data_IF_261427836908
#
_entry.id   IF_261427836908
#
_cell.length_a   1.000
_cell.length_b   1.000
_cell.length_c   1.000
_cell.angle_alpha   90.00
_cell.angle_beta   90.00
_cell.angle_gamma   90.00
#
_symmetry.space_group_name_H-M   'P 1'
#
loop_
_entity.id
_entity.type
_entity.pdbx_description
1 polymer ?
#
# COMPACT_ATOMS: atom_id res chain seq x y z
N UNK A 1 -9.07 20.68 9.95
CA UNK A 1 -7.84 20.89 9.22
C UNK A 1 -8.10 19.24 9.15
N UNK A 2 -8.02 18.58 8.30
CA UNK A 2 -8.01 16.87 8.45
C UNK A 2 -6.74 16.62 8.38
N UNK A 3 -5.78 17.29 6.99
CA UNK A 3 -4.46 17.44 6.93
C UNK A 3 -3.60 17.31 8.55
N UNK A 4 -3.99 18.54 9.34
CA UNK A 4 -3.46 18.28 10.21
C UNK A 4 -3.56 17.42 11.49
N UNK A 5 -4.57 16.64 11.35
CA UNK A 5 -4.98 15.59 11.98
C UNK A 5 -3.88 14.08 11.37
N UNK A 6 -4.05 14.15 10.57
CA UNK A 6 -3.12 13.06 9.68
C UNK A 6 -1.11 13.35 9.91
N UNK A 7 -0.63 14.73 9.97
CA UNK A 7 0.66 15.25 9.90
C UNK A 7 0.44 14.66 11.30
N UNK A 8 -0.32 15.35 12.53
CA UNK A 8 -0.24 14.54 14.11
C UNK A 8 -0.39 13.57 13.68
N UNK A 9 -0.70 12.34 14.18
CA UNK A 9 -0.69 10.96 13.95
C UNK A 9 0.56 10.64 13.26
N UNK A 10 1.01 11.01 12.28
CA UNK A 10 3.04 10.73 12.07
C UNK A 10 3.77 11.66 12.99
N UNK A 11 3.32 12.09 13.66
CA UNK A 11 4.43 12.88 14.71
C UNK A 11 4.91 11.64 15.53
N UNK A 12 3.69 10.69 16.27
CA UNK A 12 4.14 9.95 17.22
C UNK A 12 5.27 8.70 16.79
N UNK A 13 6.06 8.33 17.58
CA UNK A 13 7.23 7.65 16.96
C UNK A 13 6.68 5.97 17.05
N UNK A 14 5.30 5.70 18.05
CA UNK A 14 4.96 4.70 17.60
C UNK A 14 4.65 3.88 15.96
N UNK A 15 3.62 4.49 15.37
CA UNK A 15 4.06 4.32 13.64
C UNK A 15 5.14 4.48 12.65
N UNK A 16 6.20 5.16 13.29
CA UNK A 16 7.26 4.83 13.23
C UNK A 16 8.43 3.60 13.70
N UNK A 17 8.15 3.35 14.26
CA UNK A 17 8.34 2.02 14.77
C UNK A 17 8.09 1.11 14.54
N UNK A 18 6.49 0.90 14.13
CA UNK A 18 6.15 -0.15 13.24
C UNK A 18 6.52 -0.76 11.65
N UNK A 19 6.65 1.00 11.34
CA UNK A 19 6.97 0.72 9.68
C UNK A 19 8.42 0.79 10.02
N UNK A 20 9.26 0.67 10.98
CA UNK A 20 10.94 0.26 10.66
C UNK A 20 10.98 -1.07 11.47
N UNK A 21 9.87 -1.69 12.02
CA UNK A 21 9.80 -3.08 12.44
C UNK A 21 9.72 -3.62 11.64
N UNK A 22 8.88 -3.36 10.41
CA UNK A 22 8.82 -4.63 9.28
C UNK A 22 10.33 -4.08 8.57
N UNK A 23 10.53 -5.75 8.43
CA UNK A 23 11.77 -6.06 8.05
C UNK A 23 11.66 -6.26 6.65
N UNK A 24 10.51 -7.02 6.30
CA UNK A 24 10.10 -6.88 4.66
C UNK A 24 10.17 -5.49 4.02
N UNK A 25 9.28 -4.68 4.26
CA UNK A 25 9.45 -3.33 3.79
C UNK A 25 10.72 -2.74 3.51
N UNK A 26 11.72 -3.20 5.04
CA UNK A 26 12.81 -2.36 5.12
C UNK A 26 13.58 -2.21 4.25
N UNK A 27 13.94 -3.81 4.33
CA UNK A 27 15.48 -4.66 3.71
C UNK A 27 15.20 -4.67 1.86
N UNK A 28 13.56 -4.36 1.89
CA UNK A 28 13.52 -4.34 0.64
C UNK A 28 13.60 -3.19 -0.09
N UNK A 29 13.51 -2.17 0.49
CA UNK A 29 13.88 -0.56 0.20
C UNK A 29 15.58 -0.71 0.11
N UNK A 30 15.93 -1.37 1.05
CA UNK A 30 17.42 -1.12 1.09
C UNK A 30 18.05 -2.05 -0.08
N UNK A 31 17.86 -3.12 -0.57
CA UNK A 31 17.85 -3.46 -1.49
C UNK A 31 18.01 -3.49 -2.85
N UNK A 32 16.52 -2.07 -2.89
CA UNK A 32 16.53 -1.65 -4.26
C UNK A 32 17.60 -1.04 -4.53
N UNK A 33 18.12 0.39 -3.27
CA UNK A 33 18.99 1.23 -3.36
C UNK A 33 20.34 0.69 -3.68
N UNK A 34 20.49 -0.51 -3.15
CA UNK A 34 22.07 -0.73 -3.24
C UNK A 34 21.99 -1.53 -4.70
N UNK A 35 21.01 -2.36 -5.04
CA UNK A 35 21.24 -2.63 -6.64
C UNK A 35 21.03 -1.84 -7.76
N UNK A 36 20.66 -0.64 -7.20
CA UNK A 36 20.50 0.40 -7.74
C UNK A 36 21.37 1.65 -7.89
N UNK A 37 22.39 1.09 -7.18
CA UNK A 37 23.39 1.99 -6.61
C UNK A 37 24.24 3.00 -8.03
N UNK A 38 24.32 1.82 -8.92
CA UNK A 38 24.56 3.00 -10.22
C UNK A 38 23.89 4.06 -10.75
N UNK A 39 22.49 3.86 -10.61
CA UNK A 39 21.99 5.48 -11.12
C UNK A 39 21.47 6.04 -9.38
N UNK A 40 22.05 5.86 -8.34
CA UNK A 40 22.33 6.91 -7.05
C UNK A 40 23.56 7.46 -6.74
N UNK A 41 24.77 6.93 -7.43
CA UNK A 41 26.09 7.70 -7.12
C UNK A 41 26.19 8.23 -7.68
N UNK A 42 27.13 9.99 -6.96
CA UNK A 42 26.99 10.85 -7.52
C UNK A 42 25.80 11.85 -7.95
N UNK A 43 24.55 10.73 -7.25
CA UNK A 43 23.29 12.19 -7.91
C UNK A 43 22.40 12.74 -6.96
N UNK A 44 21.49 13.16 -7.14
CA UNK A 44 20.84 13.79 -6.34
C UNK A 44 19.50 13.35 -6.64
N UNK A 45 19.37 13.08 -4.60
CA UNK A 45 17.54 12.25 -4.33
C UNK A 45 16.59 13.21 -3.97
N UNK A 46 15.68 13.08 -4.06
CA UNK A 46 14.50 13.60 -3.40
C UNK A 46 13.77 11.94 -2.44
N UNK A 47 13.57 12.06 -1.26
CA UNK A 47 12.67 11.29 -0.47
C UNK A 47 12.12 12.21 0.36
N UNK A 48 10.22 11.40 -0.41
CA UNK A 48 9.35 12.43 -0.46
C UNK A 48 8.43 11.53 1.25
N UNK A 49 8.22 12.22 2.19
CA UNK A 49 7.59 11.68 3.00
C UNK A 49 8.48 10.73 3.80
N UNK A 50 9.83 11.32 4.34
CA UNK A 50 10.95 10.72 4.92
C UNK A 50 11.05 9.88 6.12
N UNK A 51 9.89 10.86 6.64
CA UNK A 51 9.49 9.85 8.33
C UNK A 51 11.04 10.00 9.46
N UNK A 52 11.57 8.96 9.40
CA UNK A 52 12.79 9.08 10.50
C UNK A 52 14.10 9.39 9.60
N UNK A 53 13.80 9.13 8.26
CA UNK A 53 14.95 9.75 7.56
C UNK A 53 15.70 8.81 6.86
N UNK A 54 15.20 7.34 7.16
CA UNK A 54 15.76 5.95 6.83
C UNK A 54 16.23 5.49 5.53
N UNK A 55 15.29 5.95 4.44
CA UNK A 55 15.78 5.81 3.03
C UNK A 55 16.48 6.83 2.77
N UNK A 56 16.20 7.95 2.97
CA UNK A 56 17.69 9.25 3.03
C UNK A 56 19.14 8.55 3.45
N UNK A 57 19.45 8.05 4.33
CA UNK A 57 20.28 7.19 4.74
C UNK A 57 21.03 6.47 4.13
N UNK A 58 20.51 5.49 3.24
CA UNK A 58 20.48 4.33 2.50
C UNK A 58 21.14 5.05 1.03
N UNK A 59 20.24 5.84 0.77
CA UNK A 59 20.76 6.47 -0.45
C UNK A 59 22.04 7.49 -0.19
N UNK A 60 22.37 8.00 0.71
CA UNK A 60 24.00 8.63 1.01
C UNK A 60 24.80 7.27 1.07
N UNK A 61 24.18 6.27 1.88
CA UNK A 61 25.01 5.55 1.98
C UNK A 61 25.36 4.68 0.61
N UNK A 62 24.45 4.66 -0.28
CA UNK A 62 24.90 4.46 -1.72
C UNK A 62 25.54 5.35 -2.53
N UNK A 63 26.09 6.39 -2.17
CA UNK A 63 26.45 7.20 -2.37
C UNK A 63 26.23 9.14 -2.94
N UNK A 64 24.99 9.11 -3.25
CA UNK A 64 24.07 9.84 -3.78
C UNK A 64 24.90 11.24 -3.03
N UNK A 65 25.06 12.50 -3.88
CA UNK A 65 25.60 13.67 -3.72
C UNK A 65 25.12 14.37 -2.76
N UNK A 66 23.76 14.57 -2.95
CA UNK A 66 22.40 15.03 -2.10
C UNK A 66 21.44 14.16 -1.80
N UNK A 67 20.73 14.50 -0.43
CA UNK A 67 19.32 14.00 -0.59
C UNK A 67 18.60 15.27 -0.36
N UNK A 68 17.55 15.38 -0.42
CA UNK A 68 16.26 15.73 -0.16
C UNK A 68 15.26 15.29 0.59
N UNK A 69 15.78 15.37 1.98
CA UNK A 69 14.52 14.67 2.77
C UNK A 69 12.88 15.34 3.44
N UNK A 70 11.89 15.45 2.45
CA UNK A 70 10.92 15.83 2.96
C UNK A 70 9.87 15.27 3.50
N UNK A 71 9.59 15.97 4.98
CA UNK A 71 7.81 15.24 5.42
C UNK A 71 7.88 16.53 6.06
N UNK A 72 6.09 16.30 6.43
CA UNK A 72 5.23 17.58 6.73
C UNK A 72 5.04 17.43 7.87
N UNK A 73 4.88 16.36 8.70
CA UNK A 73 4.95 16.25 10.44
C UNK A 73 6.23 16.32 10.70
N UNK A 74 6.40 16.54 12.10
CA UNK A 74 7.20 17.42 13.33
C UNK A 74 7.80 15.99 13.82
N UNK A 75 8.45 14.73 12.71
CA UNK A 75 8.93 13.80 12.95
C UNK A 75 10.33 14.02 12.00
N UNK A 76 10.17 15.48 11.12
CA UNK A 76 11.24 15.36 10.37
C UNK A 76 12.36 16.39 11.23
N UNK A 77 12.11 16.65 12.52
CA UNK A 77 12.61 17.17 13.42
C UNK A 77 13.99 15.79 14.28
N UNK A 78 13.24 14.87 14.52
CA UNK A 78 13.88 13.91 14.72
C UNK A 78 14.82 13.08 14.07
N UNK A 79 14.24 13.44 12.61
CA UNK A 79 14.86 12.64 11.32
C UNK A 79 16.25 13.71 10.72
N UNK A 80 16.50 14.67 11.02
CA UNK A 80 17.78 15.87 11.22
C UNK A 80 18.77 15.22 12.19
N UNK A 81 17.72 15.32 13.59
CA UNK A 81 18.94 14.30 14.49
C UNK A 81 19.58 13.22 14.54
N UNK A 82 18.66 12.23 13.57
CA UNK A 82 19.18 10.96 13.25
C UNK A 82 20.49 10.84 12.08
N UNK A 83 20.44 12.27 11.29
CA UNK A 83 21.00 12.31 9.83
C UNK A 83 22.56 13.05 10.55
N UNK A 84 22.16 13.99 11.70
CA UNK A 84 23.30 14.36 12.53
C UNK A 84 24.20 13.00 13.26
N UNK A 85 23.38 12.62 13.92
CA UNK A 85 23.91 11.02 14.65
C UNK A 85 24.92 10.67 13.75
N UNK A 86 24.50 10.02 12.25
CA UNK A 86 25.13 9.27 11.11
C UNK A 86 26.49 10.44 10.15
N UNK A 87 26.59 11.31 11.24
CA UNK A 87 27.33 12.61 10.50
C UNK A 87 26.90 12.76 8.45
N UNK A 88 25.74 12.76 8.45
CA UNK A 88 25.60 12.71 7.11
C UNK A 88 24.52 13.98 6.47
N UNK A 89 24.88 15.20 7.79
CA UNK A 89 24.35 16.51 7.90
C UNK A 89 24.63 16.98 6.17
N UNK A 90 25.91 16.83 6.05
CA UNK A 90 26.64 17.17 4.67
C UNK A 90 26.03 17.07 3.18
N UNK A 91 25.35 15.95 3.50
CA UNK A 91 24.51 15.15 2.18
C UNK A 91 22.82 15.01 2.52
N UNK A 92 22.83 15.26 3.57
CA UNK A 92 21.16 15.19 3.65
C UNK A 92 20.43 16.05 4.18
N UNK A 93 20.04 16.73 3.44
CA UNK A 93 18.94 17.83 3.74
C UNK A 93 17.73 17.89 3.97
N UNK A 94 17.31 17.89 5.48
CA UNK A 94 16.02 17.91 6.13
C UNK A 94 14.89 19.08 6.09
N UNK A 95 13.91 18.95 5.02
CA UNK A 95 13.28 20.14 4.76
C UNK A 95 11.77 19.38 5.29
N UNK A 96 11.05 20.19 6.29
CA UNK A 96 10.20 20.14 7.09
C UNK A 96 9.27 20.83 6.69
N UNK A 97 8.22 20.24 6.13
CA UNK A 97 7.37 20.93 5.05
C UNK A 97 6.55 19.99 4.44
N UNK A 98 5.54 20.12 3.22
CA UNK A 98 4.53 19.23 2.17
C UNK A 98 5.34 19.43 1.17
N UNK A 99 5.42 18.30 0.18
CA UNK A 99 6.28 18.46 -1.03
C UNK A 99 5.29 19.42 -1.96
N UNK A 100 4.48 20.23 -1.56
CA UNK A 100 3.71 20.85 -2.56
C UNK A 100 3.91 22.19 -1.84
N UNK A 101 4.68 22.56 -0.77
CA UNK A 101 5.03 24.12 -0.45
C UNK A 101 6.62 24.01 -0.32
N UNK A 102 7.15 23.09 -0.08
CA UNK A 102 9.24 23.42 -0.31
C UNK A 102 9.12 23.35 -1.66
N UNK A 103 10.55 23.90 -1.81
CA UNK A 103 11.37 24.65 -2.68
C UNK A 103 12.74 23.78 -2.81
N UNK A 104 12.72 22.83 -3.90
CA UNK A 104 14.48 22.71 -4.05
C UNK A 104 14.86 23.14 -5.34
N UNK A 105 16.12 24.05 -5.63
CA UNK A 105 16.14 24.81 -6.75
C UNK A 105 17.20 24.42 -7.71
N UNK A 106 17.07 22.96 -7.71
CA UNK A 106 18.02 22.27 -8.88
C UNK A 106 16.77 20.68 -9.55
N UNK A 107 16.92 20.63 -10.53
CA UNK A 107 16.20 19.08 -10.72
C UNK A 107 16.92 18.01 -9.89
N UNK A 108 16.60 16.63 -9.80
CA UNK A 108 16.80 15.66 -8.77
C UNK A 108 16.75 14.17 -9.91
N UNK A 109 17.56 13.82 -9.93
CA UNK A 109 17.69 12.13 -10.80
C UNK A 109 17.09 10.87 -10.47
N UNK A 110 16.88 10.60 -8.89
CA UNK A 110 16.04 10.03 -8.03
C UNK A 110 14.75 10.44 -7.36
N UNK A 111 13.38 9.83 -7.34
CA UNK A 111 12.87 10.54 -6.37
C UNK A 111 12.48 8.78 -5.69
N UNK A 112 12.55 9.09 -4.38
CA UNK A 112 11.95 7.58 -3.31
C UNK A 112 11.05 8.36 -2.48
N UNK A 113 10.41 7.06 -2.64
CA UNK A 113 9.26 7.08 -1.38
C UNK A 113 8.30 5.70 -1.36
N UNK A 114 8.30 6.01 0.00
CA UNK A 114 7.41 4.50 0.95
C UNK A 114 5.95 5.37 1.01
N UNK A 115 5.01 5.61 -0.12
CA UNK A 115 4.23 6.41 -0.17
C UNK A 115 2.67 5.48 -0.07
N UNK A 116 2.77 3.88 0.15
CA UNK A 116 1.70 3.21 0.00
C UNK A 116 0.90 3.30 1.27
N UNK A 117 -0.49 3.12 1.00
CA UNK A 117 -1.18 3.19 2.23
C UNK A 117 -1.95 1.51 2.40
N UNK A 118 -2.71 1.23 2.89
CA UNK A 118 -3.67 0.05 3.16
C UNK A 118 -4.14 0.33 1.87
N UNK A 119 -4.81 -0.97 1.69
CA UNK A 119 -5.15 -1.50 0.06
C UNK A 119 -4.52 -0.60 -1.17
N UNK A 120 -3.33 -0.20 -0.67
CA UNK A 120 -2.43 0.68 -1.62
C UNK A 120 -2.94 2.48 -1.51
N UNK A 121 -4.10 2.39 -2.16
CA UNK A 121 -4.35 3.99 -1.95
C UNK A 121 -5.23 4.65 -0.94
N UNK A 122 -4.97 3.75 -0.25
CA UNK A 122 -5.62 4.35 1.18
C UNK A 122 -4.37 5.69 1.91
N UNK A 123 -4.93 6.82 2.57
CA UNK A 123 -4.55 7.66 3.09
C UNK A 123 -3.51 8.82 1.33
N UNK A 124 -3.63 7.89 0.42
CA UNK A 124 -3.63 9.13 -0.59
C UNK A 124 -2.13 10.23 -0.66
N UNK A 125 -1.11 9.18 -0.49
CA UNK A 125 0.08 9.84 -0.79
C UNK A 125 0.83 10.33 -2.23
N UNK A 126 0.48 9.13 -2.87
CA UNK A 126 0.95 9.23 -4.23
C UNK A 126 0.94 10.41 -4.87
N UNK A 127 -0.54 11.28 -4.35
CA UNK A 127 -0.13 12.75 -4.93
C UNK A 127 0.66 13.64 -4.87
N UNK A 128 1.33 13.22 -3.77
CA UNK A 128 2.60 14.24 -3.24
C UNK A 128 3.69 13.20 -4.50
N UNK A 129 4.04 12.27 -4.33
CA UNK A 129 4.75 11.35 -5.23
C UNK A 129 4.91 12.56 -6.76
N UNK A 130 3.79 12.18 -7.16
CA UNK A 130 3.25 12.81 -8.53
C UNK A 130 3.52 14.43 -8.60
N UNK A 131 3.58 15.20 -7.84
CA UNK A 131 3.78 16.46 -7.79
C UNK A 131 5.44 16.25 -7.43
N UNK A 132 6.09 15.54 -7.06
CA UNK A 132 7.52 15.51 -6.58
C UNK A 132 8.00 15.38 -8.40
N UNK A 133 7.18 14.48 -8.97
CA UNK A 133 8.02 13.93 -10.25
C UNK A 133 7.76 15.22 -11.19
N UNK A 134 6.56 15.42 -11.17
CA UNK A 134 6.10 16.59 -12.14
C UNK A 134 7.38 18.07 -11.99
N UNK A 135 7.36 18.57 -10.95
CA UNK A 135 8.35 19.27 -10.61
C UNK A 135 10.22 19.44 -10.68
N UNK A 136 10.19 18.17 -10.05
CA UNK A 136 11.61 17.86 -10.05
C UNK A 136 12.56 17.14 -10.69
N UNK A 137 12.13 16.15 -11.23
CA UNK A 137 12.43 14.79 -11.51
C UNK A 137 13.27 15.12 -13.03
N UNK A 138 14.23 15.27 -13.41
CA UNK A 138 14.71 15.23 -14.92
C UNK A 138 14.46 13.91 -16.01
N UNK A 139 14.24 14.39 -16.98
CA UNK A 139 14.25 13.10 -17.84
C UNK A 139 14.85 12.08 -17.88
N UNK A 140 14.16 10.82 -17.34
CA UNK A 140 15.44 9.77 -18.14
C UNK A 140 15.46 9.35 -16.22
N UNK A 141 15.09 10.31 -14.85
CA UNK A 141 15.69 9.91 -14.08
C UNK A 141 14.91 9.15 -13.35
N UNK A 142 14.84 8.26 -12.32
CA UNK A 142 14.17 6.88 -11.58
C UNK A 142 13.65 6.75 -10.56
N UNK A 143 12.28 6.79 -10.43
CA UNK A 143 11.59 6.69 -9.29
C UNK A 143 10.95 5.38 -8.86
N UNK A 144 11.42 5.00 -7.23
CA UNK A 144 11.20 4.14 -6.65
C UNK A 144 10.25 4.41 -5.17
N UNK A 145 9.39 3.27 -5.42
CA UNK A 145 9.07 2.56 -6.61
C UNK A 145 8.85 2.62 -7.84
N UNK A 146 8.66 1.90 -8.99
CA UNK A 146 8.42 2.27 -10.02
C UNK A 146 7.23 1.94 -10.59
N UNK A 147 6.34 0.82 -10.21
CA UNK A 147 5.38 0.72 -10.33
C UNK A 147 4.41 -0.03 -9.18
N UNK A 148 3.23 0.29 -9.08
CA UNK A 148 2.69 -0.71 -8.19
C UNK A 148 1.31 -1.62 -8.72
N UNK A 149 0.85 -2.29 -8.45
CA UNK A 149 -0.14 -2.90 -8.70
C UNK A 149 -1.64 -3.59 -7.23
N UNK A 150 -2.58 -3.20 -7.18
CA UNK A 150 -3.24 -3.51 -6.40
C UNK A 150 -4.07 -4.88 -7.01
N UNK A 151 -4.56 -5.64 -6.55
CA UNK A 151 -5.17 -7.08 -6.35
C UNK A 151 -6.50 -7.17 -5.37
N UNK A 152 -7.28 -8.07 -6.05
CA UNK A 152 -8.37 -8.68 -4.89
C UNK A 152 -8.35 -10.04 -5.39
N UNK A 153 -9.16 -10.65 -4.35
CA UNK A 153 -9.61 -12.51 -4.13
C UNK A 153 -10.58 -12.27 -3.52
N UNK A 154 -11.65 -13.32 -4.13
CA UNK A 154 -12.50 -13.68 -2.93
C UNK A 154 -11.39 -14.37 -2.11
N UNK A 155 -12.45 -14.94 -0.28
CA UNK A 155 -11.26 -14.99 0.64
C UNK A 155 -12.54 -15.65 0.88
N UNK A 156 -12.01 -16.88 1.84
CA UNK A 156 -12.48 -17.63 3.30
C UNK A 156 -12.31 -17.26 4.30
N UNK A 157 -12.93 -17.25 5.21
CA UNK A 157 -12.29 -17.30 6.92
C UNK A 157 -12.88 -17.60 7.66
N UNK A 158 -12.92 -18.69 8.22
CA UNK A 158 -14.00 -19.85 9.21
C UNK A 158 -13.78 -19.49 10.53
N UNK A 159 -12.61 -19.35 10.83
CA UNK A 159 -11.96 -19.04 12.00
C UNK A 159 -12.66 -18.11 12.52
N UNK A 160 -11.94 -16.91 11.67
CA UNK A 160 -12.47 -15.24 12.16
C UNK A 160 -13.88 -15.30 12.35
N UNK A 161 -14.39 -15.94 11.53
CA UNK A 161 -15.91 -15.75 11.49
C UNK A 161 -16.47 -16.59 12.79
N UNK A 162 -16.09 -17.82 13.08
CA UNK A 162 -16.37 -18.27 14.11
C UNK A 162 -15.98 -17.66 15.83
N UNK A 163 -14.79 -17.11 15.72
CA UNK A 163 -14.45 -16.70 16.91
C UNK A 163 -14.99 -15.43 16.71
N UNK A 164 -16.15 -14.75 15.82
CA UNK A 164 -15.82 -13.33 16.30
C UNK A 164 -17.80 -13.16 16.14
N UNK A 165 -17.94 -14.51 15.34
CA UNK A 165 -19.53 -14.26 15.26
C UNK A 165 -20.29 -15.61 15.85
N UNK A 166 -20.12 -16.95 15.59
CA UNK A 166 -20.11 -18.10 16.18
C UNK A 166 -20.16 -18.08 17.73
N UNK A 167 -18.99 -17.81 18.00
CA UNK A 167 -18.61 -17.55 19.42
C UNK A 167 -20.03 -17.22 20.43
N UNK A 168 -20.70 -16.34 19.52
CA UNK A 168 -21.82 -15.76 20.25
C UNK A 168 -22.88 -17.07 20.95
N UNK A 169 -23.06 -18.16 20.02
CA UNK A 169 -24.21 -18.64 20.06
C UNK A 169 -23.98 -19.53 21.13
N UNK A 170 -22.93 -19.94 22.05
CA UNK A 170 -22.64 -20.60 22.99
C UNK A 170 -21.57 -19.96 23.91
N UNK A 171 -22.01 -19.54 24.87
CA UNK A 171 -20.71 -18.56 25.93
C UNK A 171 -20.91 -19.02 26.88
N UNK A 172 -20.31 -19.94 27.13
CA UNK A 172 -19.98 -20.66 28.73
C UNK A 172 -21.60 -21.65 28.70
N UNK A 173 -22.21 -22.29 28.06
CA UNK A 173 -23.57 -22.85 28.29
C UNK A 173 -24.85 -22.10 27.82
N UNK A 174 -24.25 -20.21 28.06
CA UNK A 174 -25.39 -19.80 27.49
C UNK A 174 -25.41 -18.82 26.39
N UNK A 175 -27.03 -19.16 25.77
CA UNK A 175 -27.64 -19.06 24.50
C UNK A 175 -27.53 -17.48 24.37
N UNK A 176 -26.29 -16.60 23.52
CA UNK A 176 -26.51 -15.22 23.61
C UNK A 176 -26.07 -15.28 21.87
N UNK A 177 -26.83 -15.87 20.85
CA UNK A 177 -27.38 -15.96 19.34
C UNK A 177 -27.74 -14.06 19.14
N UNK A 178 -28.27 -13.45 20.09
CA UNK A 178 -29.19 -12.46 20.44
C UNK A 178 -28.26 -11.38 20.09
N UNK A 179 -26.81 -11.73 20.29
CA UNK A 179 -25.69 -10.35 20.27
C UNK A 179 -25.39 -10.81 18.83
N UNK A 180 -25.52 -11.71 17.98
CA UNK A 180 -24.98 -12.04 16.40
C UNK A 180 -24.88 -11.35 15.72
N UNK A 181 -26.40 -10.10 15.48
CA UNK A 181 -26.50 -8.86 14.63
C UNK A 181 -25.66 -7.94 15.09
N UNK A 182 -25.76 -7.47 16.42
CA UNK A 182 -24.51 -6.82 16.68
C UNK A 182 -23.13 -6.84 16.25
N UNK A 183 -22.87 -8.26 16.45
CA UNK A 183 -21.68 -8.23 16.53
C UNK A 183 -20.80 -8.56 14.65
N UNK A 184 -21.99 -8.86 14.12
CA UNK A 184 -21.56 -8.73 12.63
C UNK A 184 -21.57 -7.18 12.34
N UNK A 185 -22.43 -6.20 12.60
CA UNK A 185 -22.08 -5.22 12.21
C UNK A 185 -20.81 -4.23 12.76
N UNK A 186 -20.43 -4.49 13.99
CA UNK A 186 -19.14 -4.17 14.81
C UNK A 186 -18.09 -4.67 14.02
N UNK A 187 -18.16 -5.81 13.89
CA UNK A 187 -16.86 -6.99 13.22
C UNK A 187 -16.61 -6.39 11.64
N UNK A 188 -17.97 -6.07 11.14
CA UNK A 188 -17.54 -6.46 9.48
C UNK A 188 -18.02 -4.96 8.94
N UNK A 189 -19.12 -4.28 9.62
CA UNK A 189 -19.29 -3.10 8.46
C UNK A 189 -18.20 -2.29 8.10
N UNK A 190 -16.96 -1.91 8.84
CA UNK A 190 -15.81 -1.57 8.12
C UNK A 190 -14.72 -2.17 7.51
N UNK A 191 -13.95 -2.24 6.22
CA UNK A 191 -12.72 -2.71 6.30
C UNK A 191 -12.04 -3.65 7.25
N UNK A 192 -11.79 -4.63 7.48
CA UNK A 192 -10.40 -4.84 8.22
C UNK A 192 -9.20 -5.20 8.01
N UNK A 193 -8.00 -4.66 8.91
CA UNK A 193 -6.79 -4.78 8.37
C UNK A 193 -6.48 -6.01 8.94
N UNK A 194 -6.01 -7.29 8.41
CA UNK A 194 -5.71 -8.65 9.38
C UNK A 194 -4.95 -9.06 8.25
N UNK A 195 -4.51 -10.32 8.36
CA UNK A 195 -3.28 -11.38 7.89
C UNK A 195 -4.43 -12.76 7.74
N UNK A 196 -4.43 -12.76 6.03
CA UNK A 196 -4.96 -13.98 5.27
C UNK A 196 -3.76 -14.93 4.89
N UNK A 197 -3.81 -15.95 5.13
CA UNK A 197 -3.02 -16.86 4.75
C UNK A 197 -3.56 -17.26 3.45
N UNK A 198 -2.38 -17.97 2.45
CA UNK A 198 -2.83 -18.30 1.08
C UNK A 198 -3.54 -19.20 0.53
N UNK A 199 -3.63 -20.28 1.52
CA UNK A 199 -4.83 -21.41 1.46
C UNK A 199 -6.11 -20.83 1.61
N UNK A 200 -6.38 -19.43 2.35
CA UNK A 200 -7.85 -19.05 2.39
C UNK A 200 -8.19 -18.23 0.94
N UNK A 201 -7.01 -17.89 0.64
CA UNK A 201 -7.75 -17.61 -1.04
C UNK A 201 -8.54 -18.22 -2.07
N UNK A 202 -9.26 -17.98 -2.78
CA UNK A 202 -10.32 -19.01 -3.48
C UNK A 202 -9.84 -19.19 -4.60
N UNK A 203 -8.96 -17.93 -5.03
CA UNK A 203 -8.95 -18.13 -6.56
C UNK A 203 -7.06 -17.43 -6.82
N UNK A 204 -7.23 -17.32 -8.39
CA UNK A 204 -5.68 -16.69 -8.52
C UNK A 204 -6.63 -14.66 -8.80
N UNK A 205 -6.19 -13.92 -7.90
CA UNK A 205 -6.15 -12.91 -8.25
C UNK A 205 -6.21 -11.61 -9.06
N UNK A 206 -7.07 -10.67 -8.61
CA UNK A 206 -7.71 -9.85 -10.42
C UNK A 206 -7.12 -8.42 -10.26
N UNK A 207 -6.58 -8.07 -10.95
CA UNK A 207 -6.13 -6.60 -10.88
C UNK A 207 -6.87 -5.79 -10.87
N UNK A 208 -7.02 -4.75 -10.11
CA UNK A 208 -8.10 -3.83 -10.03
C UNK A 208 -7.17 -2.41 -10.40
N UNK A 209 -6.26 -2.40 -10.12
CA UNK A 209 -5.48 -0.78 -10.82
C UNK A 209 -3.45 -1.46 -10.59
N UNK A 210 -3.20 -1.15 -12.16
CA UNK A 210 -1.96 -0.70 -11.99
C UNK A 210 -1.59 0.34 -12.49
N UNK A 211 -0.19 1.04 -11.38
CA UNK A 211 0.65 2.10 -11.20
C UNK A 211 1.70 2.06 -11.95
N UNK A 212 1.74 2.95 -12.67
CA UNK A 212 3.17 3.88 -13.54
C UNK A 212 3.41 4.68 -12.81
N UNK A 213 4.68 4.51 -12.10
CA UNK A 213 4.97 5.89 -11.24
C UNK A 213 5.05 7.34 -11.78
N UNK A 214 5.69 7.03 -13.20
CA UNK A 214 5.85 7.65 -14.27
C UNK A 214 5.11 8.34 -15.24
N UNK A 215 3.81 7.91 -15.23
CA UNK A 215 2.65 8.54 -15.76
C UNK A 215 1.79 8.71 -15.48
N UNK A 216 1.05 8.04 -14.79
CA UNK A 216 -0.33 8.48 -13.46
C UNK A 216 -0.10 9.63 -13.63
N UNK A 217 -1.64 9.85 -13.66
CA UNK A 217 -2.26 11.32 -13.26
C UNK A 217 -2.98 11.45 -11.95
N UNK A 218 -3.17 12.32 -11.17
CA UNK A 218 -3.84 12.53 -10.23
C UNK A 218 -5.27 11.98 -10.20
N UNK A 219 -5.70 12.68 -11.13
CA UNK A 219 -7.40 12.42 -12.13
C UNK A 219 -7.42 10.71 -12.17
N UNK A 220 -6.69 10.49 -12.35
CA UNK A 220 -7.20 8.59 -12.73
C UNK A 220 -7.00 7.84 -10.61
N UNK A 221 -6.40 8.67 -10.36
CA UNK A 221 -7.00 8.30 -8.87
C UNK A 221 -8.11 8.61 -7.96
N UNK A 222 -8.67 9.78 -8.74
CA UNK A 222 -9.98 10.26 -8.05
C UNK A 222 -10.97 8.94 -7.80
N UNK A 223 -11.22 7.99 -8.95
CA UNK A 223 -12.17 6.93 -8.83
C UNK A 223 -11.58 5.75 -9.48
N UNK A 224 -11.37 4.34 -9.51
CA UNK A 224 -11.32 3.69 -9.93
C UNK A 224 -12.20 2.54 -9.73
N UNK A 225 -12.56 1.76 -11.17
CA UNK A 225 -13.54 0.73 -11.19
C UNK A 225 -12.93 -0.04 -12.54
N UNK A 226 -13.19 -1.09 -11.63
CA UNK A 226 -12.90 -2.96 -12.58
C UNK A 226 -14.20 -4.07 -12.29
N UNK A 227 -14.09 -4.70 -13.33
CA UNK A 227 -15.32 -5.91 -13.47
C UNK A 227 -14.17 -6.69 -13.49
N UNK A 228 -14.82 -7.98 -12.66
CA UNK A 228 -13.98 -8.83 -12.00
C UNK A 228 -14.80 -9.90 -12.36
N UNK A 229 -14.23 -11.28 -12.47
CA UNK A 229 -14.88 -12.25 -12.90
C UNK A 229 -13.60 -13.65 -12.74
N UNK A 230 -14.37 -14.31 -11.20
CA UNK A 230 -13.44 -15.65 -10.74
C UNK A 230 -14.64 -16.76 -10.77
N UNK A 231 -13.72 -18.09 -11.26
CA UNK A 231 -14.03 -19.73 -10.55
C UNK A 231 -13.30 -19.72 -9.29
N UNK A 232 -13.75 -20.14 -8.25
CA UNK A 232 -13.70 -20.48 -6.91
C UNK A 232 -13.00 -21.86 -7.34
N UNK A 233 -11.77 -22.22 -6.59
CA UNK A 233 -10.70 -23.48 -6.89
C UNK A 233 -11.62 -24.19 -6.01
N UNK A 234 -12.21 -23.99 -5.38
CA UNK A 234 -12.49 -24.59 -4.23
C UNK A 234 -14.02 -24.74 -3.62
N UNK A 235 -14.65 -26.01 -2.95
CA UNK A 235 -16.18 -25.88 -2.03
C UNK A 235 -16.06 -25.11 -1.13
N UNK A 236 -16.03 -23.86 -0.19
CA UNK A 236 -15.93 -23.01 0.43
C UNK A 236 -17.07 -22.18 0.95
N UNK A 237 -17.22 -21.30 2.10
CA UNK A 237 -17.95 -20.24 2.48
C UNK A 237 -17.26 -18.64 1.90
N UNK A 238 -17.72 -18.26 0.92
CA UNK A 238 -17.34 -16.94 0.66
C UNK A 238 -17.46 -16.03 1.82
N UNK A 239 -16.74 -15.69 2.52
CA UNK A 239 -16.66 -14.36 3.64
C UNK A 239 -16.51 -13.12 3.46
N UNK A 240 -15.87 -12.68 1.92
CA UNK A 240 -15.90 -11.68 1.98
C UNK A 240 -14.53 -11.16 0.61
N UNK A 241 -13.77 -9.91 0.23
CA UNK A 241 -12.34 -10.07 -1.01
C UNK A 241 -11.68 -9.71 0.18
N UNK A 242 -10.40 -9.96 0.01
CA UNK A 242 -9.03 -9.67 0.23
C UNK A 242 -8.34 -8.64 -0.56
N UNK A 243 -8.14 -7.49 -0.52
CA UNK A 243 -7.11 -6.74 -1.45
C UNK A 243 -5.65 -6.42 -0.46
N UNK A 244 -4.45 -6.44 -1.56
CA UNK A 244 -3.05 -6.44 -1.31
C UNK A 244 -2.50 -5.76 -2.64
N UNK A 245 -1.36 -5.49 -2.50
CA UNK A 245 -0.41 -4.64 -3.47
C UNK A 245 1.46 -5.33 -3.26
N UNK A 246 1.61 -5.53 -4.68
CA UNK A 246 2.90 -5.16 -5.46
C UNK A 246 3.16 -4.10 -5.39
N UNK A 247 4.48 -3.82 -5.45
CA UNK A 247 5.27 -2.45 -5.54
C UNK A 247 6.87 -3.04 -6.27
N UNK A 248 7.39 -2.39 -7.42
CA UNK A 248 8.51 -3.18 -8.46
C UNK A 248 9.12 -1.89 -8.07
N UNK A 249 10.19 -2.21 -7.73
CA UNK A 249 11.72 -1.30 -7.94
C UNK A 249 12.47 -1.74 -9.05
N UNK A 250 12.34 -1.01 -10.13
CA UNK A 250 12.81 -1.07 -11.60
C UNK A 250 13.73 0.23 -11.45
N UNK A 251 15.02 0.38 -12.47
CA UNK A 251 15.89 1.49 -12.54
C UNK A 251 15.04 2.00 -14.40
N UNK A 252 15.17 2.84 -15.02
CA UNK A 252 14.02 3.14 -16.07
C UNK A 252 15.00 2.40 -17.26
N UNK A 253 13.87 2.02 -17.87
CA UNK A 253 13.65 1.36 -19.15
C UNK A 253 13.77 2.07 -20.57
N UNK A 254 15.03 2.66 -20.28
CA UNK A 254 15.10 3.93 -21.48
C UNK A 254 14.89 3.20 -22.42
N UNK A 255 14.24 2.63 -23.36
CA UNK A 255 14.54 2.62 -25.09
C UNK A 255 15.79 1.80 -25.76
N UNK A 256 16.13 0.53 -24.60
CA UNK A 256 16.27 -1.05 -25.34
C UNK A 256 15.21 -1.80 -25.70
N UNK A 257 15.33 -2.63 -26.82
CA UNK A 257 14.56 -3.48 -26.99
C UNK A 257 15.47 -4.70 -26.65
N UNK A 258 15.82 -4.41 -25.39
CA UNK A 258 16.23 -5.73 -25.27
C UNK A 258 15.24 -6.60 -24.13
N UNK A 259 14.78 -7.48 -24.59
CA UNK A 259 13.99 -8.61 -24.54
C UNK A 259 14.21 -8.86 -22.86
N UNK A 260 13.66 -8.23 -21.54
CA UNK A 260 13.43 -8.56 -20.47
C UNK A 260 14.06 -9.99 -20.43
N UNK A 261 15.00 -9.82 -19.95
CA UNK A 261 16.39 -11.58 -19.92
C UNK A 261 15.79 -12.37 -18.84
N UNK A 262 15.04 -11.99 -18.07
CA UNK A 262 14.27 -12.75 -16.78
C UNK A 262 13.15 -12.29 -16.62
N UNK A 263 12.42 -12.41 -16.20
CA UNK A 263 11.29 -11.53 -15.39
C UNK A 263 11.64 -11.76 -14.05
N UNK A 264 12.20 -12.20 -13.82
CA UNK A 264 13.19 -11.92 -11.95
C UNK A 264 13.82 -10.79 -11.58
N UNK A 265 14.68 -9.91 -12.78
CA UNK A 265 15.05 -8.98 -12.54
C UNK A 265 14.50 -7.80 -12.04
N UNK A 266 13.70 -7.56 -11.35
CA UNK A 266 12.77 -6.43 -10.88
C UNK A 266 12.59 -6.77 -9.41
N UNK A 267 13.35 -5.82 -8.13
CA UNK A 267 12.87 -6.20 -7.05
C UNK A 267 11.65 -5.91 -6.59
N UNK A 268 10.82 -6.63 -6.29
CA UNK A 268 9.45 -6.59 -5.78
C UNK A 268 8.90 -6.74 -4.16
N UNK A 269 8.66 -5.59 -3.49
CA UNK A 269 7.45 -6.00 -2.41
C UNK A 269 6.22 -5.59 -2.33
N UNK A 270 5.82 -7.34 -2.33
CA UNK A 270 4.41 -8.02 -1.69
C UNK A 270 4.09 -7.87 -0.86
N UNK A 271 2.57 -7.35 -0.75
CA UNK A 271 1.71 -7.96 0.80
C UNK A 271 0.69 -8.66 0.20
N UNK A 272 1.22 -9.64 -0.65
CA UNK A 272 0.26 -11.05 -0.75
C UNK A 272 0.30 -12.37 0.36
N UNK A 273 -0.89 -12.54 0.53
CA UNK A 273 -1.07 -13.57 1.40
C UNK A 273 0.30 -14.95 1.61
N UNK A 274 0.42 -15.22 0.47
CA UNK A 274 1.60 -15.81 0.39
C UNK A 274 2.50 -15.54 0.67
N UNK A 275 2.97 -14.14 0.52
CA UNK A 275 4.62 -13.59 1.18
C UNK A 275 4.66 -13.27 2.71
N UNK A 276 5.74 -13.11 3.14
CA UNK A 276 5.69 -12.93 4.94
C UNK A 276 4.96 -11.22 4.89
N UNK A 277 4.58 -11.71 6.14
CA UNK A 277 3.24 -10.32 6.91
C UNK A 277 4.30 -8.95 6.70
N UNK A 278 3.79 -7.78 6.30
CA UNK A 278 4.24 -6.87 6.05
C UNK A 278 3.24 -6.03 7.27
N UNK A 279 3.46 -4.43 7.35
CA UNK A 279 2.66 -3.84 8.67
C UNK A 279 1.32 -3.76 7.42
N UNK A 280 1.16 -3.76 6.68
CA UNK A 280 0.13 -3.37 5.72
C UNK A 280 -1.08 -4.34 5.89
N UNK A 281 -0.58 -5.79 6.06
CA UNK A 281 -1.31 -7.10 5.95
C UNK A 281 -2.24 -7.25 4.94
N UNK A 282 -3.05 -7.13 4.94
CA UNK A 282 -4.09 -7.03 3.65
C UNK A 282 -5.76 -6.54 4.28
N UNK A 283 -6.12 -5.68 3.19
CA UNK A 283 -7.58 -5.22 3.45
C UNK A 283 -8.73 -6.09 3.03
N UNK A 284 -9.17 -6.70 4.11
CA UNK A 284 -10.26 -7.43 3.93
C UNK A 284 -11.91 -6.79 4.04
N UNK A 285 -12.59 -7.02 3.29
CA UNK A 285 -14.47 -6.01 2.99
C UNK A 285 -15.31 -7.90 3.33
N UNK A 286 -15.50 -8.57 4.50
CA UNK A 286 -16.43 -9.03 5.06
C UNK A 286 -17.74 -8.81 4.55
N UNK A 287 -18.78 -9.54 4.29
CA UNK A 287 -19.88 -10.06 4.43
C UNK A 287 -20.78 -10.53 5.91
N UNK A 288 -21.97 -9.97 5.57
CA UNK A 288 -22.34 -10.20 7.37
C UNK A 288 -23.03 -11.14 7.44
N UNK A 289 -23.10 -11.92 6.45
CA UNK A 289 -23.51 -13.51 5.92
C UNK A 289 -22.85 -13.92 4.65
N UNK A 290 -22.12 -15.44 5.22
CA UNK A 290 -21.29 -15.92 4.42
C UNK A 290 -22.01 -16.46 3.14
N UNK A 291 -21.25 -16.50 1.94
CA UNK A 291 -21.90 -17.46 1.03
C UNK A 291 -21.54 -18.97 0.48
N UNK A 292 -22.21 -19.95 0.35
CA UNK A 292 -21.88 -21.10 0.13
C UNK A 292 -21.01 -21.10 -1.20
N UNK A 293 -19.76 -21.38 -1.67
CA UNK A 293 -19.64 -21.74 -3.06
C UNK A 293 -18.83 -22.77 -3.81
N UNK A 294 -19.66 -23.28 -4.16
CA UNK A 294 -18.68 -24.50 -5.34
C UNK A 294 -17.40 -24.52 -5.68
N UNK A 295 -17.11 -25.39 -6.50
CA UNK A 295 -15.72 -25.72 -6.96
C UNK A 295 -16.46 -24.98 -8.37
N UNK A 296 -15.62 -24.62 -8.88
CA UNK A 296 -15.99 -23.75 -10.65
C UNK A 296 -16.79 -23.14 -10.17
N UNK A 297 -17.48 -22.36 -9.40
CA UNK A 297 -18.40 -21.51 -9.34
C UNK A 297 -17.72 -20.39 -9.84
N UNK A 298 -19.05 -19.89 -10.45
CA UNK A 298 -18.49 -18.36 -11.05
C UNK A 298 -18.67 -17.29 -10.07
N UNK A 299 -18.04 -16.34 -9.88
CA UNK A 299 -18.33 -15.28 -9.10
C UNK A 299 -17.72 -14.36 -9.62
N UNK A 300 -18.41 -13.21 -10.03
CA UNK A 300 -18.27 -11.97 -10.81
C UNK A 300 -19.57 -10.87 -10.12
N UNK A 301 -18.73 -9.37 -11.17
CA UNK A 301 -19.24 -8.20 -10.22
C UNK A 301 -18.15 -7.31 -10.48
N UNK A 302 -18.38 -5.95 -9.82
CA UNK A 302 -17.41 -4.61 -10.03
C UNK A 302 -16.74 -4.20 -8.96
N UNK A 303 -15.78 -3.60 -8.86
CA UNK A 303 -15.50 -2.73 -7.40
C UNK A 303 -15.26 -1.26 -8.36
N UNK A 304 -15.42 -0.53 -7.31
CA UNK A 304 -15.36 0.92 -7.44
C UNK A 304 -14.72 1.70 -5.91
N UNK A 305 -13.45 2.01 -6.61
CA UNK A 305 -12.60 3.00 -5.50
C UNK A 305 -12.94 4.54 -5.37
N UNK A 306 -12.94 5.16 -4.83
CA UNK A 306 -13.05 6.44 -5.35
C UNK A 306 -13.05 7.34 -3.84
N UNK A 307 -12.42 8.55 -3.80
CA UNK A 307 -11.48 9.45 -3.30
C UNK A 307 -13.29 10.06 -2.52
N UNK A 308 -13.12 10.06 -1.42
CA UNK A 308 -14.13 11.10 -0.54
C UNK A 308 -14.20 12.29 -0.86
N UNK A 309 -15.31 13.21 -1.37
CA UNK A 309 -15.81 14.52 -1.26
C UNK A 309 -15.76 14.81 -0.12
N UNK A 310 -15.68 14.68 0.98
CA UNK A 310 -15.85 15.44 2.44
C UNK A 310 -14.07 15.39 2.87
N UNK A 311 -13.41 14.22 2.59
CA UNK A 311 -11.98 14.25 2.92
C UNK A 311 -11.13 13.32 1.90
N UNK A 312 -10.00 14.18 1.11
CA UNK A 312 -9.43 13.19 -0.09
C UNK A 312 -8.50 12.44 0.17
N UNK A 313 -8.63 12.19 1.98
CA UNK A 313 -7.26 10.96 2.74
C UNK A 313 -8.58 10.02 3.27
N UNK A 314 -9.56 9.93 2.84
CA UNK A 314 -10.87 8.72 2.69
C UNK A 314 -11.46 8.21 1.85
N UNK A 315 -11.20 7.19 1.65
CA UNK A 315 -11.71 6.13 0.61
C UNK A 315 -13.20 5.64 0.85
N UNK A 316 -14.11 6.09 -0.57
CA UNK A 316 -15.55 4.88 -0.24
C UNK A 316 -14.87 3.89 -1.58
N UNK A 317 -15.27 2.89 -0.69
CA UNK A 317 -15.29 1.40 -1.28
C UNK A 317 -17.09 1.07 -1.71
N UNK A 318 -16.99 0.61 -3.21
CA UNK A 318 -17.95 0.09 -3.50
C UNK A 318 -17.98 -1.09 -4.49
N UNK A 319 -18.73 -1.90 -3.73
CA UNK A 319 -18.50 -3.82 -4.10
C UNK A 319 -19.78 -4.50 -4.41
N UNK A 320 -19.35 -4.41 -5.70
CA UNK A 320 -21.04 -5.55 -6.59
C UNK A 320 -20.47 -6.82 -6.60
N UNK A 321 -21.34 -8.22 -6.42
CA UNK A 321 -20.67 -9.14 -6.46
C UNK A 321 -22.35 -9.76 -6.75
N UNK A 322 -22.12 -11.13 -7.72
CA UNK A 322 -22.74 -11.69 -8.06
C UNK A 322 -22.50 -13.72 -8.23
N UNK A 323 -23.13 -14.30 -7.29
CA UNK A 323 -22.50 -16.13 -7.49
C UNK A 323 -24.37 -16.76 -6.97
N UNK A 324 -24.10 -17.96 -7.85
CA UNK A 324 -25.49 -18.43 -7.92
C UNK A 324 -26.94 -17.91 -8.30
N UNK A 325 -26.99 -16.78 -9.27
CA UNK A 325 -28.02 -16.17 -9.62
C UNK A 325 -28.09 -15.26 -8.50
N UNK A 326 -27.76 -14.90 -7.40
CA UNK A 326 -28.19 -14.01 -6.30
C UNK A 326 -27.07 -12.67 -6.15
N UNK A 327 -27.40 -11.30 -6.09
CA UNK A 327 -26.47 -10.17 -6.64
C UNK A 327 -26.29 -9.09 -4.93
N UNK A 328 -25.30 -8.88 -4.67
CA UNK A 328 -25.21 -8.24 -3.42
C UNK A 328 -23.95 -7.24 -3.93
N UNK A 329 -24.11 -6.10 -2.30
CA UNK A 329 -23.79 -4.71 -2.56
C UNK A 329 -23.51 -4.38 -1.20
N UNK A 330 -22.20 -3.94 -1.36
CA UNK A 330 -21.45 -3.38 -0.31
C UNK A 330 -20.42 -1.81 -0.30
#
# INVERSE_FOLDING_TARGET
DFDMAYFHSYAHVGIHEEMIKDRVRTETYRTAIMQLQSHIEGKVVVDVGCGTGILSIFCAQAGAKRVYAVDASDIAVQANEVVKANNLSEKIIVLHGRVEDVEIDEEVDVIISEWMGYMLLYESMLGSVITARDRWLKRGGIILPSNATLYMAPVTHPDRYSESIEFWRNVYGIDMSAMMPLAKQCAFEEPSVETISGENVLTWPHVVKHVDCYTIQVHELESVTTRYKFKSMMRAPLHGFAFWFDVEFSGPTLGQNKKRTNPNDALVLSTAPEDPPTHWQQTVIYFYDPVEVEQDQLIEGSVTLSQSKENRRFMNIHLEYTSGGRSFVK
#
